data_IF_223040148656
#
_entry.id   IF_223040148656
#
_cell.length_a   1.000
_cell.length_b   1.000
_cell.length_c   1.000
_cell.angle_alpha   90.00
_cell.angle_beta   90.00
_cell.angle_gamma   90.00
#
_symmetry.space_group_name_H-M   'P 1'
#
loop_
_entity.id
_entity.type
_entity.pdbx_description
1 polymer ?
#
# COMPACT_ATOMS: atom_id res chain seq x y z
N UNK A 1 11.70 -12.60 -20.24
CA UNK A 1 11.57 -12.35 -18.41
C UNK A 1 9.98 -11.75 -18.12
N UNK A 2 9.32 -12.37 -17.09
CA UNK A 2 7.90 -11.79 -17.34
C UNK A 2 7.71 -11.75 -15.26
N UNK A 3 6.59 -11.32 -15.31
CA UNK A 3 5.94 -10.76 -13.86
C UNK A 3 5.62 -11.96 -13.34
N UNK A 4 6.07 -12.32 -11.95
CA UNK A 4 5.82 -13.14 -11.36
C UNK A 4 4.47 -12.56 -10.73
N UNK A 5 3.32 -13.79 -10.59
CA UNK A 5 1.87 -13.81 -9.98
C UNK A 5 2.20 -13.14 -8.59
N UNK A 6 1.24 -11.79 -8.78
CA UNK A 6 0.89 -11.08 -7.07
C UNK A 6 -0.17 -12.36 -6.24
N UNK A 7 -0.83 -11.69 -5.21
CA UNK A 7 -1.75 -12.18 -4.50
C UNK A 7 -3.17 -11.49 -5.53
N UNK A 8 -4.08 -12.52 -6.57
CA UNK A 8 -5.43 -12.12 -6.98
C UNK A 8 -6.37 -12.79 -6.64
N UNK A 9 -6.33 -14.05 -5.82
CA UNK A 9 -7.81 -14.37 -5.69
C UNK A 9 -8.55 -13.25 -5.66
N UNK A 10 -9.95 -13.39 -5.36
CA UNK A 10 -11.43 -12.75 -5.53
C UNK A 10 -11.48 -11.63 -4.21
N UNK A 11 -10.68 -11.81 -2.78
CA UNK A 11 -11.26 -10.88 -2.21
C UNK A 11 -9.98 -9.86 -2.68
N UNK A 12 -8.54 -10.29 -2.55
CA UNK A 12 -7.64 -9.03 -3.34
C UNK A 12 -7.80 -8.90 -4.33
N UNK A 13 -8.78 -9.01 -5.35
CA UNK A 13 -9.13 -8.60 -7.06
C UNK A 13 -10.22 -7.20 -6.33
N UNK A 14 -11.09 -7.42 -5.96
CA UNK A 14 -11.96 -6.63 -4.69
C UNK A 14 -11.31 -5.49 -4.05
N UNK A 15 -10.06 -5.86 -3.29
CA UNK A 15 -9.48 -4.55 -2.50
C UNK A 15 -8.69 -4.03 -3.36
N UNK A 16 -7.87 -4.50 -5.00
CA UNK A 16 -7.85 -4.00 -5.65
C UNK A 16 -8.46 -2.72 -6.23
N UNK A 17 -9.46 -2.88 -6.72
CA UNK A 17 -10.95 -2.49 -7.46
C UNK A 17 -11.67 -1.40 -6.46
N UNK A 18 -11.58 -1.72 -5.40
CA UNK A 18 -12.23 -1.02 -4.04
C UNK A 18 -11.44 0.18 -3.73
N UNK A 19 -10.04 -0.03 -3.96
CA UNK A 19 -8.73 0.63 -2.97
C UNK A 19 -8.77 1.75 -4.35
N UNK A 20 -8.63 2.97 -4.11
CA UNK A 20 -8.35 4.68 -4.49
C UNK A 20 -6.29 4.46 -4.02
N UNK A 21 -6.02 3.74 -3.33
CA UNK A 21 -4.44 4.00 -2.90
C UNK A 21 -3.73 2.61 -4.05
N UNK A 22 -2.39 3.32 -4.00
CA UNK A 22 -1.80 2.47 -4.59
C UNK A 22 -0.80 1.35 -3.79
N UNK A 23 -1.33 1.64 -2.52
CA UNK A 23 -0.14 0.74 -1.49
C UNK A 23 -0.75 0.65 -0.29
N UNK A 24 -0.36 0.58 0.92
CA UNK A 24 -0.82 -0.24 1.98
C UNK A 24 0.37 -0.51 3.20
N UNK A 25 -0.41 -0.49 4.50
CA UNK A 25 0.59 -1.78 5.38
C UNK A 25 1.46 -1.04 6.30
N UNK A 26 1.98 0.37 5.58
CA UNK A 26 2.89 1.59 6.18
C UNK A 26 2.03 2.45 7.82
N UNK A 27 2.39 3.30 8.42
CA UNK A 27 2.30 4.07 9.41
C UNK A 27 1.35 5.07 8.93
N UNK A 28 0.50 5.64 9.89
CA UNK A 28 -0.59 6.38 9.59
C UNK A 28 0.04 7.46 8.67
N UNK A 29 -0.64 8.36 7.56
CA UNK A 29 -0.31 9.61 7.13
C UNK A 29 0.05 10.26 7.97
N UNK A 30 -0.74 10.95 8.78
CA UNK A 30 -0.55 11.58 9.96
C UNK A 30 0.77 11.35 10.91
N UNK A 31 1.19 10.34 11.09
CA UNK A 31 2.74 10.06 11.59
C UNK A 31 3.82 10.41 11.00
N UNK A 32 3.75 9.52 9.67
CA UNK A 32 4.82 10.39 8.82
C UNK A 32 4.80 12.05 8.76
N UNK A 33 3.51 12.90 8.30
CA UNK A 33 3.63 13.91 8.47
C UNK A 33 4.06 15.35 9.37
N UNK A 34 4.09 14.36 10.69
CA UNK A 34 4.90 15.21 12.15
C UNK A 34 5.88 14.84 12.04
N UNK A 35 6.67 13.86 11.66
CA UNK A 35 7.87 13.08 11.70
C UNK A 35 8.47 14.38 10.33
N UNK A 36 7.79 14.29 9.16
CA UNK A 36 9.15 15.14 8.03
C UNK A 36 8.25 16.66 7.94
N UNK A 37 7.30 17.32 8.69
CA UNK A 37 7.18 18.31 8.86
C UNK A 37 7.04 19.01 10.30
N UNK A 38 7.58 18.63 11.43
CA UNK A 38 7.27 19.19 12.82
C UNK A 38 6.70 20.15 12.58
N UNK A 39 7.44 21.04 12.04
CA UNK A 39 7.39 22.89 12.16
C UNK A 39 5.90 23.12 11.56
N UNK A 40 5.56 22.39 10.67
CA UNK A 40 4.34 22.25 10.10
C UNK A 40 2.98 21.33 11.12
N UNK A 41 3.07 20.38 11.32
CA UNK A 41 2.03 19.41 12.45
C UNK A 41 2.88 19.86 13.51
N UNK A 42 2.92 19.99 14.49
CA UNK A 42 3.33 20.12 16.02
C UNK A 42 2.45 18.64 16.23
N UNK A 43 2.82 18.16 16.76
CA UNK A 43 2.06 16.82 17.71
C UNK A 43 0.76 17.06 18.51
N UNK A 44 0.28 17.80 18.56
CA UNK A 44 -1.21 18.06 18.46
C UNK A 44 -2.18 18.76 17.27
N UNK A 45 -0.98 18.85 16.15
CA UNK A 45 -2.24 19.79 15.42
C UNK A 45 -2.50 18.83 15.12
N UNK A 46 -3.79 19.05 13.90
CA UNK A 46 -4.62 18.14 12.92
C UNK A 46 -3.52 17.90 11.64
N UNK A 47 -3.68 16.86 11.44
CA UNK A 47 -2.84 17.12 9.98
C UNK A 47 -4.02 17.03 8.75
N UNK A 48 -3.61 17.84 7.81
CA UNK A 48 -4.15 17.88 6.84
C UNK A 48 -3.67 18.18 5.19
N UNK A 49 -4.05 16.60 4.22
CA UNK A 49 -2.86 17.12 2.99
C UNK A 49 -3.05 18.48 2.16
N UNK A 50 -4.05 19.42 2.81
CA UNK A 50 -3.62 20.40 1.94
C UNK A 50 -2.74 21.53 2.71
N UNK A 51 -2.46 21.42 3.25
CA UNK A 51 -1.07 22.24 4.42
C UNK A 51 -0.03 21.70 3.76
N UNK A 52 0.13 21.49 2.97
CA UNK A 52 1.70 20.82 2.09
C UNK A 52 1.44 21.39 0.57
N UNK A 53 3.09 22.06 0.42
CA UNK A 53 2.95 22.58 -1.17
C UNK A 53 3.52 21.27 -2.03
N UNK A 54 3.50 21.61 -3.01
CA UNK A 54 3.97 20.44 -4.28
C UNK A 54 5.23 19.77 -3.93
N UNK A 55 6.14 20.61 -3.46
CA UNK A 55 7.42 19.55 -2.94
C UNK A 55 7.11 18.62 -2.33
N UNK A 56 6.57 19.37 -0.55
CA UNK A 56 6.33 18.77 0.45
C UNK A 56 5.16 17.39 -0.32
N UNK A 57 4.47 17.31 -0.93
CA UNK A 57 3.39 16.77 -1.73
C UNK A 57 4.33 15.33 -1.72
N UNK A 58 5.58 15.59 -2.61
CA UNK A 58 6.39 14.73 -3.48
C UNK A 58 7.28 14.03 -2.36
N UNK A 59 7.43 14.83 -1.11
CA UNK A 59 8.59 14.26 -0.36
C UNK A 59 7.70 13.11 0.42
N UNK A 60 6.12 13.65 0.64
CA UNK A 60 5.33 12.64 1.78
C UNK A 60 4.78 12.09 1.11
N UNK A 61 4.54 11.73 -0.21
CA UNK A 61 4.12 10.46 -1.21
C UNK A 61 5.24 9.44 -0.78
N UNK A 62 6.25 10.08 -1.33
CA UNK A 62 7.38 9.19 -1.36
C UNK A 62 7.79 8.19 0.38
N UNK A 63 8.00 9.39 0.94
CA UNK A 63 7.56 8.62 2.10
C UNK A 63 6.70 7.71 3.03
N UNK A 64 5.56 7.59 2.43
CA UNK A 64 3.93 6.93 2.51
C UNK A 64 4.55 5.86 1.82
N UNK A 65 5.36 5.60 0.46
CA UNK A 65 5.75 4.61 -0.38
C UNK A 65 6.62 3.87 0.46
N UNK A 66 7.71 4.65 0.78
CA UNK A 66 8.97 3.76 1.13
C UNK A 66 8.46 3.04 2.63
N UNK A 67 7.44 3.66 3.44
CA UNK A 67 7.10 2.90 4.50
C UNK A 67 5.87 1.75 4.22
N UNK A 68 5.21 1.51 3.03
CA UNK A 68 4.53 0.51 2.67
C UNK A 68 4.95 -0.93 2.48
N UNK A 69 4.00 -1.90 3.04
CA UNK A 69 4.48 -3.38 3.06
C UNK A 69 4.09 -3.72 1.64
N UNK A 70 2.76 -3.32 0.62
CA UNK A 70 1.86 -3.94 -0.22
C UNK A 70 2.05 -3.06 -1.14
N UNK A 71 1.86 -3.00 -2.59
CA UNK A 71 1.40 -2.51 -3.66
C UNK A 71 0.00 -3.07 -4.10
N UNK A 72 -0.78 -2.74 -4.63
CA UNK A 72 -1.86 -2.33 -5.56
C UNK A 72 -1.49 -2.74 -6.85
N UNK A 73 -1.62 -3.53 -7.97
CA UNK A 73 -1.65 -3.64 -9.43
C UNK A 73 -2.60 -3.03 -9.73
N UNK A 74 -3.43 -2.32 -10.41
CA UNK A 74 -4.81 -1.80 -11.21
C UNK A 74 -4.53 -2.25 -12.18
N UNK A 75 -3.78 -2.97 -13.45
CA UNK A 75 -3.58 -3.26 -14.56
C UNK A 75 -3.59 -4.77 -14.36
N UNK A 76 -2.73 -5.63 -13.10
CA UNK A 76 -2.98 -7.12 -13.40
C UNK A 76 -4.14 -7.66 -12.07
N UNK A 77 -4.34 -6.53 -11.19
CA UNK A 77 -5.65 -6.70 -10.12
C UNK A 77 -4.95 -7.34 -9.24
N UNK A 78 -3.52 -6.90 -8.47
CA UNK A 78 -3.27 -7.66 -7.80
C UNK A 78 -2.24 -7.22 -6.96
N UNK A 79 -2.20 -8.14 -5.84
CA UNK A 79 -1.03 -7.00 -4.87
C UNK A 79 0.11 -7.85 -4.28
N UNK A 80 1.13 -7.36 -4.61
CA UNK A 80 2.33 -6.99 -4.07
C UNK A 80 2.71 -6.86 -2.87
N UNK A 81 4.12 -7.80 -2.41
CA UNK A 81 4.29 -7.42 -1.24
C UNK A 81 5.76 -5.90 -2.22
N UNK A 82 6.47 -5.07 -1.40
CA UNK A 82 6.70 -3.96 -1.45
C UNK A 82 8.41 -4.57 -2.26
N UNK A 83 9.27 -5.40 -1.95
CA UNK A 83 10.24 -5.79 -1.59
C UNK A 83 10.19 -7.48 -2.96
N UNK A 84 8.71 -7.06 -3.66
CA UNK A 84 8.80 -8.51 -4.99
C UNK A 84 9.55 -7.68 -6.22
N UNK A 85 10.76 -8.16 -6.64
CA UNK A 85 11.48 -7.32 -7.46
C UNK A 85 10.66 -7.95 -9.24
N UNK A 86 10.08 -8.68 -8.98
CA UNK A 86 8.73 -8.50 -9.96
C UNK A 86 9.89 -9.45 -11.76
N UNK A 87 11.07 -10.31 -10.78
CA UNK A 87 11.69 -11.00 -11.50
C UNK A 87 11.40 -12.74 -11.73
N UNK A 88 11.20 -13.61 -13.00
CA UNK A 88 10.90 -15.16 -12.67
C UNK A 88 10.87 -15.24 -14.21
N UNK A 89 11.48 -16.64 -14.33
CA UNK A 89 11.23 -17.67 -15.28
C UNK A 89 9.90 -18.27 -15.29
N UNK A 90 9.20 -18.23 -14.12
CA UNK A 90 7.52 -19.25 -14.59
C UNK A 90 6.99 -17.67 -14.27
N UNK A 91 5.59 -17.87 -14.95
CA UNK A 91 4.36 -16.43 -14.52
C UNK A 91 3.93 -17.03 -13.75
N UNK A 92 3.86 -18.17 -13.40
CA UNK A 92 2.69 -18.57 -12.65
C UNK A 92 3.53 -18.52 -11.09
N UNK A 93 4.35 -18.65 -10.89
CA UNK A 93 4.97 -18.12 -9.47
C UNK A 93 4.71 -17.37 -8.74
N UNK A 94 4.29 -17.05 -7.48
CA UNK A 94 4.06 -15.83 -6.80
C UNK A 94 5.93 -16.36 -5.67
N UNK A 95 6.21 -15.14 -5.41
CA UNK A 95 7.49 -15.36 -4.59
C UNK A 95 7.29 -15.21 -3.26
N UNK A 96 8.64 -15.49 -2.37
CA UNK A 96 7.94 -15.84 -1.42
C UNK A 96 7.47 -14.70 -0.12
N UNK A 97 8.09 -13.58 -0.76
CA UNK A 97 7.81 -12.11 0.41
C UNK A 97 6.13 -12.00 -0.32
N UNK A 98 5.42 -12.46 -1.26
CA UNK A 98 4.21 -11.98 -1.57
C UNK A 98 3.48 -13.23 -0.88
N UNK A 99 4.29 -14.63 -1.00
CA UNK A 99 3.38 -15.68 -0.45
C UNK A 99 2.89 -14.95 1.52
N UNK A 100 4.34 -14.47 2.17
CA UNK A 100 4.19 -14.03 3.74
C UNK A 100 2.96 -13.34 3.65
N UNK A 101 2.78 -12.45 2.48
CA UNK A 101 1.76 -11.19 2.97
C UNK A 101 0.22 -12.42 3.17
N UNK A 102 0.24 -13.27 2.95
CA UNK A 102 -1.39 -13.60 2.91
C UNK A 102 -1.74 -14.18 4.59
N UNK A 103 -0.59 -14.23 5.44
CA UNK A 103 -0.13 -13.85 6.84
C UNK A 103 -0.05 -12.36 7.81
N UNK A 104 -0.43 -11.72 6.74
CA UNK A 104 -0.25 -10.22 7.21
C UNK A 104 -1.73 -9.50 7.92
N UNK A 105 -1.60 -9.55 8.68
CA UNK A 105 -2.79 -8.81 9.89
C UNK A 105 -3.97 -7.73 9.71
N UNK A 106 -2.63 -7.06 9.10
CA UNK A 106 -2.85 -5.66 8.21
C UNK A 106 -4.08 -5.81 6.74
N UNK A 107 -3.33 -6.32 6.40
CA UNK A 107 -3.67 -6.62 4.48
C UNK A 107 -4.83 -7.45 4.88
N UNK A 108 -5.10 -8.12 5.90
CA UNK A 108 -6.34 -9.09 6.02
C UNK A 108 -7.10 -7.88 6.56
N UNK A 109 -6.94 -7.04 7.43
CA UNK A 109 -8.20 -5.95 7.88
C UNK A 109 -8.31 -5.05 6.78
N UNK A 110 -7.48 -4.78 5.86
CA UNK A 110 -7.58 -4.05 4.83
C UNK A 110 -8.79 -4.52 3.81
N UNK A 111 -8.30 -6.22 3.88
CA UNK A 111 -9.60 -6.76 2.76
C UNK A 111 -11.40 -6.79 3.39
N UNK A 112 -11.15 -6.91 4.49
CA UNK A 112 -12.41 -7.12 5.39
C UNK A 112 -13.09 -5.84 5.54
N UNK A 113 -12.48 -4.63 5.95
CA UNK A 113 -13.16 -3.46 5.66
C UNK A 113 -13.62 -2.72 4.22
N UNK A 114 -13.00 -3.49 3.00
CA UNK A 114 -13.74 -3.45 1.63
C UNK A 114 -15.17 -4.22 1.90
N UNK A 115 -14.72 -5.84 2.33
CA UNK A 115 -16.33 -6.53 2.17
C UNK A 115 -17.04 -5.96 3.37
N UNK A 116 -17.11 -5.01 3.89
CA UNK A 116 -18.08 -3.90 4.57
C UNK A 116 -18.49 -2.99 4.12
N UNK A 117 -18.32 -2.37 2.80
CA UNK A 117 -18.57 -1.76 2.34
C UNK A 117 -19.64 -2.12 0.89
N UNK A 118 -19.98 -3.49 0.62
CA UNK A 118 -20.77 -3.79 -0.19
C UNK A 118 -22.18 -4.80 0.61
N UNK A 119 -22.80 -4.25 1.77
CA UNK A 119 -23.89 -4.54 2.24
C UNK A 119 -24.60 -3.34 2.81
#
# INVERSE_FOLDING_TARGET
MVLPNGLNDLEYINYVVSSPASFGGGKKPEAIAKELFPKKFPENASFTRKKLNNKEQKEFERALESEATWRLDKEILAVYHMQCVRKTSNKNAICNKCKELRSNKRLNEALKAVSLLCI
#
